data_IF_777367325700
#
_entry.id   IF_777367325700
#
_cell.length_a   1.000
_cell.length_b   1.000
_cell.length_c   1.000
_cell.angle_alpha   90.00
_cell.angle_beta   90.00
_cell.angle_gamma   90.00
#
_symmetry.space_group_name_H-M   'P 1'
#
loop_
_entity.id
_entity.type
_entity.pdbx_description
1 polymer ?
#
# COMPACT_ATOMS: atom_id res chain seq x y z
N UNK A 1 13.23 0.08 57.36
CA UNK A 1 14.00 1.48 56.95
C UNK A 1 14.51 1.87 55.38
N UNK A 2 13.88 2.97 55.02
CA UNK A 2 13.92 3.31 54.10
C UNK A 2 15.22 4.64 54.18
N UNK A 3 16.34 4.07 53.22
CA UNK A 3 17.09 5.07 53.77
C UNK A 3 17.03 6.54 52.54
N UNK A 4 16.46 7.33 53.76
CA UNK A 4 16.55 8.42 53.00
C UNK A 4 17.37 9.52 52.22
N UNK A 5 18.63 9.03 52.24
CA UNK A 5 19.82 9.45 52.29
C UNK A 5 19.78 8.86 50.04
N UNK A 6 19.21 7.65 49.97
CA UNK A 6 19.59 7.48 48.82
C UNK A 6 18.37 7.55 47.69
N UNK A 7 17.25 8.23 48.41
CA UNK A 7 16.18 8.76 47.63
C UNK A 7 16.56 10.35 47.07
N UNK A 8 17.63 11.17 48.49
CA UNK A 8 17.46 12.18 47.98
C UNK A 8 19.10 12.46 46.90
N UNK A 9 19.90 11.49 46.88
CA UNK A 9 21.21 11.45 46.13
C UNK A 9 20.36 11.09 44.68
N UNK A 10 19.47 10.25 44.41
CA UNK A 10 18.43 9.78 43.23
C UNK A 10 17.56 11.12 42.61
N UNK A 11 17.11 11.81 43.53
CA UNK A 11 16.63 13.17 42.83
C UNK A 11 17.48 14.35 42.29
N UNK A 12 18.73 14.02 43.17
CA UNK A 12 19.45 15.30 42.52
C UNK A 12 20.11 15.09 41.34
N UNK A 13 20.68 13.55 41.25
CA UNK A 13 21.08 13.56 40.09
C UNK A 13 19.97 13.39 38.92
N UNK A 14 18.79 12.78 39.44
CA UNK A 14 17.79 13.06 37.96
C UNK A 14 17.84 14.76 38.00
N UNK A 15 18.08 15.59 38.64
CA UNK A 15 17.35 17.23 38.66
C UNK A 15 19.17 17.57 37.96
N UNK A 16 20.19 17.18 37.91
CA UNK A 16 21.55 17.54 37.36
C UNK A 16 20.92 17.19 36.10
N UNK A 17 20.18 15.86 35.44
CA UNK A 17 20.45 15.58 34.06
C UNK A 17 19.60 16.59 33.70
N UNK A 18 18.54 16.80 34.17
CA UNK A 18 17.42 17.75 33.32
C UNK A 18 17.94 19.28 33.40
N UNK A 19 18.67 19.41 34.08
CA UNK A 19 19.00 20.99 34.25
C UNK A 19 20.38 21.40 33.31
N UNK A 20 20.73 20.27 33.10
CA UNK A 20 22.38 19.93 31.56
C UNK A 20 21.68 19.77 30.54
N UNK A 21 20.27 19.15 30.18
CA UNK A 21 19.59 19.08 28.61
C UNK A 21 19.07 20.50 28.60
N UNK A 22 18.75 21.42 29.90
CA UNK A 22 18.42 22.26 29.22
C UNK A 22 18.70 23.34 28.72
N UNK A 23 20.25 23.58 29.74
CA UNK A 23 21.31 24.52 29.23
C UNK A 23 21.85 24.78 27.71
N UNK A 24 22.00 22.84 27.15
CA UNK A 24 22.39 22.66 26.24
C UNK A 24 21.83 23.38 24.56
N UNK A 25 20.36 22.99 25.54
CA UNK A 25 19.35 23.09 24.13
C UNK A 25 19.33 25.03 24.08
N UNK A 26 18.95 25.42 25.58
CA UNK A 26 19.37 26.87 24.70
C UNK A 26 20.59 27.40 23.97
N UNK A 27 21.84 26.75 24.28
CA UNK A 27 22.97 27.40 23.18
C UNK A 27 22.57 27.00 21.94
N UNK A 28 21.72 25.39 21.32
CA UNK A 28 21.56 25.59 20.10
C UNK A 28 20.27 26.51 19.13
N UNK A 29 19.86 26.96 20.71
CA UNK A 29 18.72 27.97 19.85
C UNK A 29 19.99 29.45 19.55
N UNK A 30 20.50 30.08 20.62
CA UNK A 30 21.18 30.94 20.20
C UNK A 30 22.09 30.70 19.05
N UNK A 31 22.54 29.79 18.97
CA UNK A 31 23.60 29.07 17.65
C UNK A 31 22.79 28.68 16.08
N UNK A 32 21.40 28.93 16.22
CA UNK A 32 20.45 29.09 15.30
C UNK A 32 20.15 30.49 14.67
N UNK A 33 19.79 31.69 15.82
CA UNK A 33 19.79 32.82 16.14
C UNK A 33 21.22 33.29 15.35
N UNK A 34 22.24 33.10 15.28
CA UNK A 34 23.69 33.64 15.20
C UNK A 34 23.72 33.27 13.57
N UNK A 35 23.66 31.88 13.50
CA UNK A 35 23.13 31.43 11.97
C UNK A 35 22.34 32.14 11.03
N UNK A 36 21.36 32.26 11.61
CA UNK A 36 20.29 33.57 10.56
C UNK A 36 20.60 34.39 10.40
N UNK A 37 21.55 35.49 11.48
CA UNK A 37 22.32 36.66 11.04
C UNK A 37 23.58 36.99 10.45
N UNK A 38 24.07 35.59 10.64
CA UNK A 38 25.71 34.91 9.53
C UNK A 38 25.08 34.81 8.10
N UNK A 39 23.76 34.16 8.03
CA UNK A 39 22.94 34.05 6.89
C UNK A 39 22.81 35.44 6.03
N UNK A 40 22.07 36.14 6.79
CA UNK A 40 21.58 37.84 6.29
C UNK A 40 23.09 39.00 6.01
N UNK A 41 23.91 38.63 6.92
CA UNK A 41 25.47 39.10 6.68
C UNK A 41 26.14 38.61 5.69
N UNK A 42 26.01 37.16 4.49
CA UNK A 42 26.29 37.14 3.86
C UNK A 42 27.90 35.93 4.36
N UNK A 43 27.61 35.33 5.54
CA UNK A 43 28.89 34.63 6.12
C UNK A 43 28.27 33.79 6.02
N UNK A 44 28.37 32.98 5.15
CA UNK A 44 27.86 31.45 4.30
C UNK A 44 28.19 29.95 5.13
N UNK A 45 29.80 30.05 4.76
CA UNK A 45 30.72 29.21 5.09
C UNK A 45 30.53 29.26 7.39
N UNK A 46 30.24 29.91 7.78
CA UNK A 46 30.04 29.18 9.00
C UNK A 46 28.59 28.80 9.52
N UNK A 47 27.52 29.00 8.51
CA UNK A 47 26.16 28.31 8.91
C UNK A 47 26.42 26.85 9.33
N UNK A 48 27.51 25.75 8.64
CA UNK A 48 27.90 24.82 8.27
C UNK A 48 27.92 24.08 10.23
N UNK A 49 29.32 24.87 10.23
CA UNK A 49 30.02 24.86 12.05
C UNK A 49 28.81 25.06 12.58
N UNK A 50 28.42 26.33 13.03
CA UNK A 50 27.28 26.46 13.95
C UNK A 50 25.91 25.48 14.13
N UNK A 51 25.88 24.71 12.85
CA UNK A 51 24.43 24.42 12.89
C UNK A 51 24.45 22.58 12.86
N UNK A 52 25.39 22.61 12.25
CA UNK A 52 25.94 20.90 12.31
C UNK A 52 25.87 20.12 13.94
N UNK A 53 26.22 20.61 14.86
CA UNK A 53 26.53 19.92 16.14
C UNK A 53 25.15 20.16 16.77
N UNK A 54 24.21 21.20 16.79
CA UNK A 54 22.94 21.24 17.07
C UNK A 54 21.83 20.36 16.25
N UNK A 55 22.14 19.49 14.99
CA UNK A 55 21.46 18.79 13.81
C UNK A 55 21.49 17.43 14.42
N UNK A 56 22.65 17.05 14.70
CA UNK A 56 23.45 16.12 14.89
C UNK A 56 23.20 15.57 16.45
N UNK A 57 23.03 16.04 17.35
CA UNK A 57 22.70 16.25 18.91
C UNK A 57 21.16 15.65 19.36
N UNK A 58 20.30 16.40 17.67
CA UNK A 58 18.71 16.65 18.10
C UNK A 58 18.06 17.43 18.93
N UNK A 59 18.92 18.82 19.27
CA UNK A 59 18.25 19.22 20.31
C UNK A 59 17.37 20.55 20.20
N UNK A 60 17.43 20.57 19.07
CA UNK A 60 16.30 21.86 18.12
C UNK A 60 14.72 21.27 18.07
N UNK A 61 13.92 21.88 18.22
CA UNK A 61 12.56 21.63 17.91
C UNK A 61 12.31 21.30 16.57
N UNK A 62 11.22 20.75 16.48
CA UNK A 62 10.92 20.65 14.88
C UNK A 62 10.53 21.69 14.03
N UNK A 63 10.81 22.99 14.06
CA UNK A 63 10.45 23.61 13.56
C UNK A 63 12.07 24.65 13.66
N UNK A 64 12.83 24.67 14.09
CA UNK A 64 13.85 24.93 14.77
C UNK A 64 14.96 23.95 13.65
N UNK A 65 14.85 22.67 14.02
CA UNK A 65 15.40 21.32 12.88
C UNK A 65 15.23 21.88 11.32
N UNK A 66 13.53 22.28 10.68
CA UNK A 66 13.42 22.38 9.19
C UNK A 66 14.19 23.76 9.19
N UNK A 67 13.87 25.10 9.64
CA UNK A 67 14.90 26.12 9.59
C UNK A 67 15.95 25.91 9.84
N UNK A 68 17.07 24.87 10.49
CA UNK A 68 18.06 25.00 10.47
C UNK A 68 19.13 24.27 8.74
N UNK A 69 17.87 23.03 8.43
CA UNK A 69 17.97 22.62 7.35
C UNK A 69 18.26 23.31 6.22
N UNK A 70 16.92 24.32 6.14
CA UNK A 70 16.48 25.32 5.21
C UNK A 70 18.05 26.13 4.92
N UNK A 71 18.55 26.84 5.77
CA UNK A 71 19.26 27.53 6.26
C UNK A 71 20.96 26.47 5.40
N UNK A 72 21.37 25.68 6.09
CA UNK A 72 22.15 24.39 5.31
C UNK A 72 22.30 23.94 3.98
N UNK A 73 21.08 23.78 3.73
CA UNK A 73 20.85 23.94 2.23
C UNK A 73 20.96 24.60 1.32
N UNK A 74 20.47 25.77 1.99
CA UNK A 74 20.55 26.94 0.85
C UNK A 74 22.10 27.83 0.89
N UNK A 75 23.07 27.31 1.87
CA UNK A 75 24.23 27.72 2.33
C UNK A 75 25.47 26.80 1.25
N UNK A 76 24.83 25.87 1.31
CA UNK A 76 24.96 24.38 0.30
C UNK A 76 24.86 24.73 -0.78
N UNK A 77 23.89 25.28 -1.34
CA UNK A 77 24.10 26.16 -3.02
C UNK A 77 24.84 27.20 -3.29
N UNK A 78 24.81 28.07 -2.41
CA UNK A 78 25.45 28.89 -2.34
C UNK A 78 26.99 28.85 -2.50
N UNK A 79 27.31 27.78 -1.87
CA UNK A 79 29.14 27.10 -1.82
C UNK A 79 29.50 26.19 -2.99
N UNK A 80 28.01 25.92 -4.31
CA UNK A 80 28.41 25.00 -5.33
C UNK A 80 27.93 23.54 -4.72
N UNK A 81 27.93 23.32 -3.39
CA UNK A 81 28.05 21.97 -2.97
C UNK A 81 26.11 21.14 -3.18
N UNK A 82 25.99 20.89 -4.27
CA UNK A 82 24.75 20.61 -5.16
C UNK A 82 23.79 19.61 -3.87
N UNK A 83 24.89 18.67 -3.95
CA UNK A 83 24.93 17.08 -3.78
C UNK A 83 24.53 16.91 -1.95
N UNK A 84 25.13 18.18 -0.76
CA UNK A 84 24.92 18.46 0.04
C UNK A 84 23.60 19.26 0.47
N UNK A 85 23.41 20.18 -0.18
CA UNK A 85 21.87 20.66 -0.50
C UNK A 85 21.16 19.90 -1.04
N UNK A 86 20.69 18.78 -1.70
CA UNK A 86 19.89 18.02 -2.11
C UNK A 86 19.54 16.83 -0.88
N UNK A 87 20.85 16.28 0.08
CA UNK A 87 20.59 15.49 1.40
C UNK A 87 19.73 16.78 2.56
N UNK A 88 20.35 17.73 2.58
CA UNK A 88 19.47 18.60 3.79
C UNK A 88 17.91 18.37 3.54
N UNK A 89 17.21 19.22 1.72
CA UNK A 89 16.25 19.18 1.15
C UNK A 89 15.45 17.47 1.55
N UNK A 90 16.19 16.46 1.43
CA UNK A 90 15.99 15.22 1.68
C UNK A 90 15.08 15.12 3.44
N UNK A 91 16.60 15.28 3.99
CA UNK A 91 15.96 15.97 5.18
C UNK A 91 14.95 16.51 5.90
N UNK A 92 14.65 17.66 5.00
CA UNK A 92 13.21 18.41 5.08
C UNK A 92 12.20 17.84 5.10
N UNK A 93 12.08 17.13 3.92
CA UNK A 93 10.77 16.22 3.35
C UNK A 93 10.61 14.90 4.21
N UNK A 94 11.47 14.70 4.51
CA UNK A 94 11.54 13.28 5.80
C UNK A 94 10.50 13.69 7.21
N UNK A 95 10.82 14.59 7.39
CA UNK A 95 10.16 15.25 8.61
C UNK A 95 8.85 16.21 8.30
N UNK A 96 8.82 16.43 6.99
CA UNK A 96 7.51 17.80 6.71
C UNK A 96 7.40 17.64 5.33
N UNK A 97 6.65 16.69 4.49
CA UNK A 97 6.20 16.45 3.13
C UNK A 97 5.20 17.50 2.33
N UNK A 98 4.99 18.70 3.33
CA UNK A 98 4.29 19.68 3.13
C UNK A 98 5.11 20.67 2.97
N UNK A 99 6.11 20.62 3.24
CA UNK A 99 6.92 21.98 3.54
C UNK A 99 6.87 23.08 2.02
N UNK A 100 6.99 24.26 2.22
CA UNK A 100 6.61 25.22 1.64
C UNK A 100 7.80 26.30 1.40
N UNK A 101 8.13 26.30 0.05
CA UNK A 101 9.35 27.53 0.00
C UNK A 101 8.38 29.21 0.77
N UNK A 102 9.99 29.53 0.88
CA UNK A 102 9.53 31.27 1.70
C UNK A 102 9.54 31.66 0.18
N UNK A 103 9.31 32.96 0.11
CA UNK A 103 9.59 33.84 -0.53
C UNK A 103 11.33 34.30 -0.62
N UNK A 104 11.88 34.51 0.42
CA UNK A 104 13.38 34.91 0.69
C UNK A 104 14.45 33.54 0.77
N UNK A 105 13.58 32.59 0.07
CA UNK A 105 14.20 31.07 -0.42
C UNK A 105 15.16 31.19 -2.01
N UNK A 106 16.32 31.31 -1.95
CA UNK A 106 17.16 31.54 -3.30
C UNK A 106 16.42 29.99 -4.55
N UNK A 107 16.66 30.50 -5.72
CA UNK A 107 16.08 29.81 -6.54
C UNK A 107 15.99 28.65 -6.38
N UNK A 108 17.99 28.22 -6.23
CA UNK A 108 18.19 26.74 -6.43
C UNK A 108 17.89 25.63 -5.78
N UNK A 109 17.61 26.33 -4.08
CA UNK A 109 16.46 25.75 -3.36
C UNK A 109 15.08 25.15 -3.51
N UNK A 110 14.39 26.63 -4.19
CA UNK A 110 13.11 26.29 -4.34
C UNK A 110 12.56 25.09 -5.90
N UNK A 111 13.75 25.70 -6.83
CA UNK A 111 13.69 24.48 -7.95
C UNK A 111 14.09 22.39 -7.35
N UNK A 112 15.22 22.87 -6.31
CA UNK A 112 15.92 21.45 -6.02
C UNK A 112 14.61 20.85 -5.07
N UNK A 113 14.00 21.54 -4.09
CA UNK A 113 12.97 21.14 -3.35
C UNK A 113 11.69 20.89 -4.45
N UNK A 114 11.43 21.70 -4.88
CA UNK A 114 10.28 20.67 -5.97
C UNK A 114 10.63 19.61 -6.26
N UNK A 115 11.71 19.63 -7.09
CA UNK A 115 12.38 18.21 -7.94
C UNK A 115 12.66 16.76 -6.77
N UNK A 116 13.00 17.00 -5.55
CA UNK A 116 12.87 16.31 -4.78
C UNK A 116 11.89 15.45 -4.06
N UNK A 117 10.88 16.66 -3.98
CA UNK A 117 9.99 16.40 -3.35
C UNK A 117 8.83 15.57 -4.27
N UNK A 118 9.24 15.35 -5.02
CA UNK A 118 8.10 14.40 -6.71
C UNK A 118 8.66 13.56 -6.40
N UNK A 119 10.13 12.64 -6.16
CA UNK A 119 10.79 11.74 -6.17
C UNK A 119 11.28 11.18 -5.18
N UNK A 120 10.47 10.65 -3.70
CA UNK A 120 10.37 9.75 -3.29
C UNK A 120 11.21 8.56 -3.19
N UNK A 121 12.39 7.79 -3.14
CA UNK A 121 13.06 6.99 -3.55
C UNK A 121 12.10 5.93 -3.02
N UNK A 122 11.57 6.01 -1.84
CA UNK A 122 11.03 4.72 -1.60
C UNK A 122 9.89 5.18 -0.76
N UNK A 123 8.74 4.21 -1.02
CA UNK A 123 7.44 4.40 -0.82
C UNK A 123 7.11 3.34 0.62
N UNK A 124 6.20 2.91 1.32
CA UNK A 124 6.13 2.04 1.78
C UNK A 124 4.59 2.34 2.97
N UNK A 125 3.89 1.14 2.54
CA UNK A 125 2.15 1.77 3.88
C UNK A 125 1.51 0.72 3.48
N UNK A 126 0.73 0.65 3.53
CA UNK A 126 -0.72 0.41 3.32
C UNK A 126 -2.07 0.35 2.60
N UNK A 127 -2.57 -0.15 1.85
CA UNK A 127 -3.75 -0.06 0.70
C UNK A 127 -4.78 -1.09 0.94
N UNK A 128 -6.11 -0.11 1.17
CA UNK A 128 -7.16 -1.04 1.92
C UNK A 128 -8.33 -0.60 0.64
N UNK A 129 -8.97 -1.59 0.15
CA UNK A 129 -9.68 -1.61 -0.44
C UNK A 129 -11.20 -2.22 -0.70
N UNK A 130 -12.14 -1.83 -1.93
CA UNK A 130 -13.14 -2.55 -2.04
C UNK A 130 -13.28 -3.05 -3.27
N UNK A 131 -13.41 -4.39 -3.67
CA UNK A 131 -13.76 -5.20 -4.72
C UNK A 131 -14.95 -5.01 -5.42
N UNK A 132 -15.54 -5.25 -6.60
CA UNK A 132 -16.50 -5.52 -7.46
C UNK A 132 -15.92 -6.30 -8.66
N UNK A 133 -16.19 -7.92 -8.25
CA UNK A 133 -16.23 -9.20 -8.84
C UNK A 133 -17.22 -9.00 -10.00
N UNK A 134 -16.93 -9.43 -11.22
CA UNK A 134 -17.95 -9.70 -12.16
C UNK A 134 -17.09 -11.20 -12.50
N UNK A 135 -17.83 -12.25 -12.15
CA UNK A 135 -18.00 -13.19 -12.58
C UNK A 135 -18.54 -14.03 -14.03
N UNK A 136 -17.85 -14.68 -14.94
CA UNK A 136 -18.31 -15.35 -15.95
C UNK A 136 -17.80 -17.02 -15.51
N UNK A 137 -18.98 -17.60 -15.95
CA UNK A 137 -18.60 -19.10 -15.90
C UNK A 137 -18.48 -19.59 -17.25
N UNK A 138 -17.20 -20.07 -17.65
CA UNK A 138 -16.94 -20.80 -19.13
C UNK A 138 -17.42 -22.08 -19.07
N UNK A 139 -17.43 -23.05 -18.51
CA UNK A 139 -17.98 -24.54 -18.09
C UNK A 139 -18.47 -24.59 -17.24
N UNK A 140 -19.28 -25.56 -17.22
CA UNK A 140 -19.88 -26.39 -15.96
C UNK A 140 -19.67 -28.09 -16.41
N UNK A 141 -19.33 -28.42 -14.91
CA UNK A 141 -19.22 -29.78 -15.17
C UNK A 141 -19.82 -30.76 -14.27
N UNK A 142 -20.10 -31.90 -14.72
CA UNK A 142 -20.95 -32.80 -13.52
C UNK A 142 -20.06 -33.64 -13.65
N UNK A 143 -18.95 -33.84 -12.61
CA UNK A 143 -18.23 -35.26 -12.23
C UNK A 143 -18.78 -36.23 -12.13
N UNK A 144 -20.19 -36.69 -11.58
CA UNK A 144 -20.48 -37.67 -10.98
C UNK A 144 -21.36 -38.37 -12.03
N UNK A 145 -21.23 -38.00 -13.57
CA UNK A 145 -21.78 -38.97 -14.70
C UNK A 145 -20.85 -39.06 -15.51
N UNK A 146 -20.15 -40.03 -15.41
CA UNK A 146 -19.26 -40.34 -16.52
C UNK A 146 -19.41 -41.27 -17.18
N UNK A 147 -20.66 -40.53 -17.78
CA UNK A 147 -20.92 -40.81 -19.28
C UNK A 147 -21.13 -39.86 -20.72
N UNK A 148 -20.75 -40.17 -21.51
CA UNK A 148 -20.39 -38.92 -22.80
C UNK A 148 -21.98 -38.73 -23.14
N UNK A 149 -22.92 -39.16 -22.59
CA UNK A 149 -24.12 -38.82 -22.85
C UNK A 149 -24.87 -38.18 -21.94
N UNK A 150 -24.67 -37.74 -20.70
CA UNK A 150 -25.53 -37.28 -19.98
C UNK A 150 -25.33 -35.73 -20.32
N UNK A 151 -25.95 -35.01 -21.22
CA UNK A 151 -26.35 -33.77 -21.45
C UNK A 151 -27.63 -33.22 -20.41
N UNK A 152 -27.96 -33.63 -19.86
CA UNK A 152 -29.12 -33.64 -18.93
C UNK A 152 -29.15 -34.50 -17.21
N UNK A 153 -29.41 -33.22 -16.19
CA UNK A 153 -29.28 -33.76 -14.92
C UNK A 153 -30.88 -33.44 -14.35
N UNK A 154 -31.63 -34.48 -14.56
CA UNK A 154 -32.97 -34.19 -13.72
C UNK A 154 -33.92 -33.44 -14.71
N UNK A 155 -33.85 -33.53 -16.14
CA UNK A 155 -33.93 -32.56 -17.41
C UNK A 155 -33.64 -31.46 -17.60
N UNK A 156 -32.63 -31.08 -16.58
CA UNK A 156 -31.68 -29.64 -17.48
C UNK A 156 -31.17 -30.11 -17.99
N UNK A 157 -30.06 -29.26 -18.77
CA UNK A 157 -29.18 -28.94 -19.59
C UNK A 157 -28.13 -29.20 -18.56
N UNK A 158 -27.27 -29.13 -18.62
CA UNK A 158 -25.35 -29.04 -17.38
C UNK A 158 -25.48 -27.54 -17.46
N UNK A 159 -25.30 -26.93 -18.24
CA UNK A 159 -24.90 -25.24 -18.51
C UNK A 159 -26.49 -24.94 -17.75
N UNK A 160 -27.06 -25.22 -17.86
CA UNK A 160 -28.32 -24.25 -16.66
C UNK A 160 -28.63 -24.70 -15.46
N UNK A 161 -27.59 -25.40 -15.04
CA UNK A 161 -27.43 -25.78 -13.63
C UNK A 161 -27.40 -24.36 -12.90
N UNK A 162 -26.51 -23.74 -13.24
CA UNK A 162 -25.85 -22.29 -12.41
C UNK A 162 -26.73 -21.41 -13.30
N UNK A 163 -27.33 -20.44 -12.22
CA UNK A 163 -28.16 -19.12 -13.26
C UNK A 163 -27.70 -17.94 -11.97
N UNK A 164 -28.33 -17.00 -12.38
CA UNK A 164 -28.57 -15.60 -11.36
C UNK A 164 -27.12 -15.49 -10.65
N UNK A 165 -26.08 -15.13 -11.59
CA UNK A 165 -24.85 -15.28 -10.68
C UNK A 165 -24.67 -14.11 -10.32
N UNK A 166 -24.93 -13.28 -9.05
CA UNK A 166 -24.49 -12.05 -8.48
C UNK A 166 -23.21 -12.21 -7.25
N UNK A 167 -22.54 -11.32 -8.13
CA UNK A 167 -21.45 -10.43 -7.03
C UNK A 167 -21.26 -9.68 -6.07
N UNK A 168 -21.11 -9.52 -4.96
CA UNK A 168 -21.17 -8.66 -3.64
C UNK A 168 -19.84 -8.25 -3.45
N UNK A 169 -19.86 -6.96 -2.67
CA UNK A 169 -18.78 -6.46 -2.37
C UNK A 169 -17.84 -7.24 -1.80
N UNK A 170 -16.68 -7.33 -2.25
CA UNK A 170 -15.55 -7.62 -1.69
C UNK A 170 -14.90 -6.68 -0.81
N UNK A 171 -13.27 -7.20 -0.36
CA UNK A 171 -12.52 -6.27 0.27
C UNK A 171 -11.25 -6.50 0.30
N UNK A 172 -10.09 -5.90 0.19
CA UNK A 172 -8.75 -6.39 -0.01
C UNK A 172 -8.24 -5.49 0.94
N UNK A 173 -6.81 -5.90 1.35
CA UNK A 173 -5.66 -4.89 2.19
C UNK A 173 -4.11 -5.52 1.46
N UNK A 174 -3.34 -4.78 1.12
CA UNK A 174 -2.47 -4.75 0.70
C UNK A 174 -0.96 -4.09 1.89
N UNK A 175 0.14 -4.81 1.86
CA UNK A 175 1.26 -3.97 2.14
C UNK A 175 2.06 -3.63 1.03
N UNK A 176 2.09 -2.23 0.32
CA UNK A 176 2.84 -2.12 -0.29
C UNK A 176 4.21 -1.43 -0.26
N UNK A 177 5.06 -2.01 -1.44
CA UNK A 177 6.14 -1.35 -1.47
C UNK A 177 6.81 -0.51 -3.00
N UNK A 178 7.23 0.74 -2.87
CA UNK A 178 7.32 1.04 -4.29
C UNK A 178 8.82 2.16 -3.99
N UNK A 179 9.47 1.65 -5.31
CA UNK A 179 10.54 2.23 -5.66
C UNK A 179 10.64 2.87 -6.87
N UNK A 180 11.02 4.23 -6.78
CA UNK A 180 11.32 4.56 -8.14
C UNK A 180 12.60 4.03 -8.43
N UNK A 181 12.26 4.09 -10.25
CA UNK A 181 13.26 3.41 -10.99
C UNK A 181 14.16 4.76 -11.55
N UNK A 182 13.20 5.36 -12.20
CA UNK A 182 13.32 6.71 -13.08
C UNK A 182 12.44 7.99 -12.78
N UNK A 183 12.74 9.11 -13.35
CA UNK A 183 11.74 10.64 -12.92
C UNK A 183 10.28 10.05 -12.70
N UNK A 184 10.05 9.55 -13.63
CA UNK A 184 8.40 9.20 -13.65
C UNK A 184 8.06 7.60 -13.61
N UNK A 185 8.68 6.94 -13.36
CA UNK A 185 8.86 5.33 -13.51
C UNK A 185 8.84 4.67 -12.41
N UNK A 186 8.07 4.46 -11.63
CA UNK A 186 7.94 3.08 -10.37
C UNK A 186 7.53 1.89 -10.47
N UNK A 187 8.10 1.20 -9.81
CA UNK A 187 7.94 -0.19 -9.41
C UNK A 187 7.40 -0.24 -7.73
N UNK A 188 6.41 -1.18 -8.19
CA UNK A 188 5.12 -1.25 -6.92
C UNK A 188 5.28 -2.99 -6.76
N UNK A 189 4.94 -3.44 -5.22
CA UNK A 189 5.19 -5.11 -5.22
C UNK A 189 4.42 -4.95 -3.54
N UNK A 190 4.30 -5.95 -3.61
CA UNK A 190 3.34 -5.97 -2.07
C UNK A 190 3.16 -7.36 -1.58
N UNK A 191 2.23 -7.50 -0.52
CA UNK A 191 1.87 -8.64 -0.26
C UNK A 191 0.12 -8.06 0.75
N UNK A 192 -0.57 -8.84 0.11
CA UNK A 192 -2.11 -8.86 0.82
C UNK A 192 -3.05 -9.92 0.64
N UNK A 193 -4.07 -9.44 1.08
CA UNK A 193 -5.24 -10.47 0.82
C UNK A 193 -6.58 -9.92 0.47
N UNK A 194 -7.23 -10.41 -0.32
CA UNK A 194 -8.17 -10.45 -1.05
C UNK A 194 -9.41 -11.32 -1.32
N UNK A 195 -10.85 -10.63 -0.44
CA UNK A 195 -12.16 -11.44 -0.60
C UNK A 195 -13.02 -10.96 -1.18
N UNK A 196 -13.55 -12.19 -1.92
CA UNK A 196 -14.30 -11.86 -3.09
C UNK A 196 -15.78 -13.07 -2.62
N UNK A 197 -16.62 -12.77 -3.06
CA UNK A 197 -18.01 -12.80 -2.23
C UNK A 197 -19.40 -12.82 -3.77
N UNK A 198 -19.69 -13.94 -4.03
CA UNK A 198 -20.76 -14.20 -4.83
C UNK A 198 -21.58 -15.26 -4.38
N UNK A 199 -23.42 -14.76 -4.94
CA UNK A 199 -24.37 -15.59 -4.91
C UNK A 199 -24.61 -16.38 -6.27
N UNK A 200 -25.09 -17.62 -6.54
CA UNK A 200 -25.94 -18.31 -7.46
C UNK A 200 -26.62 -19.15 -7.21
N UNK A 201 -27.65 -19.14 -8.14
CA UNK A 201 -28.85 -20.25 -8.22
C UNK A 201 -28.83 -21.51 -8.86
N UNK A 202 -28.63 -22.32 -7.92
CA UNK A 202 -29.03 -23.84 -8.14
C UNK A 202 -29.70 -24.35 -8.87
N UNK A 203 -30.08 -24.29 -10.18
CA UNK A 203 -31.50 -24.70 -10.62
C UNK A 203 -32.12 -26.00 -10.39
N UNK A 204 -31.10 -27.08 -10.29
CA UNK A 204 -31.10 -28.65 -9.86
C UNK A 204 -32.20 -28.55 -8.42
N UNK A 205 -31.59 -27.70 -7.65
CA UNK A 205 -32.06 -27.71 -6.44
C UNK A 205 -33.60 -26.54 -6.19
N UNK A 206 -33.16 -25.32 -6.97
CA UNK A 206 -34.14 -23.90 -6.80
C UNK A 206 -33.74 -22.92 -6.09
N UNK A 207 -32.35 -23.39 -5.51
CA UNK A 207 -31.93 -22.79 -3.92
C UNK A 207 -30.67 -21.50 -4.24
N UNK A 208 -30.43 -20.64 -4.07
CA UNK A 208 -29.22 -19.98 -3.86
C UNK A 208 -28.26 -20.30 -2.72
N UNK A 209 -27.15 -20.37 -3.34
CA UNK A 209 -25.62 -20.60 -3.05
C UNK A 209 -24.69 -19.43 -2.47
N UNK A 210 -24.33 -19.24 -1.45
CA UNK A 210 -23.19 -18.03 -1.41
C UNK A 210 -21.60 -19.41 -1.33
N UNK A 211 -20.86 -17.88 -2.12
CA UNK A 211 -19.38 -18.89 -2.56
C UNK A 211 -18.79 -17.34 -1.68
N UNK A 212 -17.69 -17.97 -0.51
CA UNK A 212 -16.87 -16.96 -0.52
C UNK A 212 -15.35 -17.30 -1.03
N UNK A 213 -14.42 -16.53 -1.29
CA UNK A 213 -12.91 -16.79 -1.86
C UNK A 213 -12.39 -15.45 -1.09
N UNK A 214 -11.12 -16.45 -0.69
CA UNK A 214 -10.04 -15.57 0.05
C UNK A 214 -8.80 -16.25 -0.73
N UNK A 215 -8.03 -14.86 -1.22
CA UNK A 215 -6.63 -15.43 -1.51
C UNK A 215 -5.55 -14.21 -1.40
N UNK A 216 -4.39 -15.14 -0.77
CA UNK A 216 -3.03 -14.00 -0.60
C UNK A 216 -3.11 -13.48 -2.07
N UNK A 217 -2.47 -11.89 -2.02
CA UNK A 217 -1.66 -11.29 -3.64
C UNK A 217 -0.81 -11.46 -3.42
N UNK A 218 -0.06 -10.91 -4.69
CA UNK A 218 1.37 -10.23 -4.66
C UNK A 218 1.46 -9.83 -5.78
N UNK A 219 1.19 -8.55 -5.97
CA UNK A 219 0.96 -7.06 -6.19
C UNK A 219 2.54 -6.84 -7.43
N UNK A 220 2.68 -7.11 -8.83
CA UNK A 220 4.13 -6.74 -9.70
C UNK A 220 3.37 -5.47 -10.46
N UNK A 221 3.82 -4.49 -10.05
CA UNK A 221 3.01 -3.27 -11.04
C UNK A 221 3.85 -2.23 -11.41
N UNK A 222 3.84 -1.21 -12.17
CA UNK A 222 4.84 -0.78 -13.20
C UNK A 222 3.79 0.83 -12.63
N UNK A 223 4.06 1.73 -12.41
CA UNK A 223 3.51 3.35 -12.44
C UNK A 223 4.27 4.19 -12.96
N UNK A 224 3.60 4.59 -14.03
CA UNK A 224 4.28 6.05 -14.76
C UNK A 224 3.46 7.40 -14.58
N UNK A 225 4.41 8.10 -14.01
CA UNK A 225 3.69 9.53 -13.55
C UNK A 225 3.20 10.53 -14.44
N UNK A 226 2.41 11.18 -14.63
CA UNK A 226 2.00 11.60 -15.93
C UNK A 226 2.49 12.70 -15.86
N UNK A 227 2.58 13.75 -16.45
CA UNK A 227 3.30 15.34 -16.24
C UNK A 227 2.32 16.33 -15.87
N UNK A 228 1.18 15.84 -16.11
CA UNK A 228 -0.38 17.33 -15.73
C UNK A 228 -0.12 16.84 -13.96
N UNK A 229 -0.08 18.42 -12.99
CA UNK A 229 -0.21 18.24 -11.98
C UNK A 229 -2.14 18.96 -11.87
N UNK A 230 -2.57 17.65 -11.23
CA UNK A 230 -4.28 18.41 -10.72
C UNK A 230 -3.92 19.30 -9.44
N UNK A 231 -3.70 20.61 -9.39
CA UNK A 231 -3.78 21.68 -8.18
C UNK A 231 -2.59 21.43 -7.09
N UNK A 232 -1.22 20.13 -7.41
CA UNK A 232 -0.58 19.99 -6.74
C UNK A 232 -0.14 18.53 -6.89
N UNK A 233 -1.10 17.93 -7.47
CA UNK A 233 -1.58 16.73 -6.97
C UNK A 233 -1.06 15.71 -8.51
N UNK A 234 -0.39 14.69 -8.19
CA UNK A 234 0.33 13.88 -9.57
C UNK A 234 -0.68 12.81 -9.87
N UNK A 235 -1.20 12.79 -10.82
CA UNK A 235 -1.77 11.60 -11.70
C UNK A 235 -0.72 10.58 -12.07
N UNK A 236 -0.74 9.40 -12.28
CA UNK A 236 -0.56 8.07 -12.42
C UNK A 236 -1.29 7.37 -12.56
N UNK A 237 -0.52 6.41 -13.56
CA UNK A 237 -1.08 5.27 -14.44
C UNK A 237 -0.59 3.75 -13.81
N UNK A 238 -1.14 2.98 -13.71
CA UNK A 238 -0.45 1.44 -13.34
C UNK A 238 -0.97 0.44 -14.58
N UNK A 239 0.05 -0.26 -14.47
CA UNK A 239 -0.51 -1.87 -15.17
C UNK A 239 0.86 -2.64 -14.55
N UNK A 240 0.65 -3.94 -14.70
CA UNK A 240 1.64 -5.03 -14.21
C UNK A 240 0.77 -6.33 -13.86
N UNK A 241 0.90 -7.22 -12.73
CA UNK A 241 0.60 -8.46 -12.86
C UNK A 241 0.14 -8.54 -11.73
N UNK A 242 -0.96 -9.08 -11.29
CA UNK A 242 -1.33 -9.55 -9.40
C UNK A 242 -1.03 -11.11 -9.69
N UNK A 243 -0.23 -11.47 -8.94
CA UNK A 243 -0.01 -13.37 -8.39
C UNK A 243 -1.62 -13.50 -7.24
N UNK A 244 -1.88 -14.97 -7.36
CA UNK A 244 -2.55 -14.99 -6.77
C UNK A 244 -2.49 -16.01 -5.71
N UNK A 245 -2.25 -16.39 -4.57
CA UNK A 245 -2.92 -17.82 -4.17
C UNK A 245 -3.96 -17.68 -3.02
N UNK A 246 -4.34 -18.95 -3.88
CA UNK A 246 -5.89 -19.54 -3.30
C UNK A 246 -6.16 -19.87 -1.60
N UNK A 247 -6.56 -18.98 -0.71
CA UNK A 247 -6.06 -19.54 0.41
C UNK A 247 -7.42 -20.43 1.03
N UNK A 248 -8.31 -20.12 0.88
CA UNK A 248 -9.97 -20.34 1.08
C UNK A 248 -10.84 -20.33 0.03
N UNK A 249 -12.03 -21.11 0.04
CA UNK A 249 -12.93 -20.88 -1.15
C UNK A 249 -13.83 -22.03 -0.59
N UNK A 250 -15.18 -21.08 0.21
CA UNK A 250 -16.07 -21.46 1.00
C UNK A 250 -17.24 -21.83 0.32
N UNK A 251 -18.36 -22.39 -0.12
CA UNK A 251 -19.71 -22.66 -0.44
C UNK A 251 -20.66 -22.70 1.34
N UNK A 252 -21.56 -21.93 0.99
CA UNK A 252 -22.50 -22.36 1.64
C UNK A 252 -23.92 -23.24 1.43
N UNK A 253 -23.82 -24.42 2.75
CA UNK A 253 -24.84 -25.33 2.37
C UNK A 253 -26.39 -25.42 2.62
N UNK A 254 -27.31 -25.51 2.22
CA UNK A 254 -28.37 -25.52 2.59
C UNK A 254 -28.63 -26.11 4.56
N UNK A 255 -27.61 -26.92 4.54
CA UNK A 255 -27.87 -26.74 5.90
C UNK A 255 -27.32 -26.07 7.19
N UNK A 256 -26.62 -25.23 6.21
CA UNK A 256 -26.32 -23.82 7.28
C UNK A 256 -24.84 -24.38 7.80
N UNK A 257 -24.45 -25.40 7.27
CA UNK A 257 -22.90 -25.48 6.93
C UNK A 257 -21.97 -25.10 5.64
N UNK A 258 -20.66 -25.02 6.16
CA UNK A 258 -19.79 -24.61 4.97
C UNK A 258 -18.96 -25.92 3.88
N UNK A 259 -19.07 -25.80 2.55
CA UNK A 259 -17.62 -26.94 2.10
C UNK A 259 -16.95 -26.04 1.76
N UNK A 260 -15.62 -26.62 2.52
CA UNK A 260 -14.17 -26.10 1.48
C UNK A 260 -14.07 -26.66 0.52
N UNK A 261 -13.77 -25.58 -0.88
CA UNK A 261 -13.73 -26.27 -2.18
C UNK A 261 -11.86 -26.14 -2.28
N UNK A 262 -11.26 -26.18 -1.44
CA UNK A 262 -9.92 -25.93 -1.80
C UNK A 262 -9.00 -26.67 -2.47
N UNK A 263 -9.87 -28.03 -2.13
CA UNK A 263 -8.76 -29.73 -2.93
C UNK A 263 -9.33 -29.49 -4.54
N UNK A 264 -10.27 -29.16 -4.75
CA UNK A 264 -10.52 -29.45 -6.02
C UNK A 264 -10.62 -27.86 -6.67
N UNK A 265 -10.07 -27.04 -6.48
CA UNK A 265 -9.47 -26.06 -7.73
C UNK A 265 -7.96 -25.00 -7.47
N UNK A 266 -7.74 -24.92 -8.79
CA UNK A 266 -6.76 -24.55 -8.73
C UNK A 266 -5.62 -23.25 -7.39
N UNK A 267 -5.07 -24.10 -7.11
CA UNK A 267 -4.25 -22.97 -5.78
C UNK A 267 -3.43 -21.54 -6.32
N UNK A 268 -2.96 -21.41 -7.48
CA UNK A 268 -2.27 -20.68 -8.27
C UNK A 268 -2.83 -19.76 -9.21
N UNK A 269 -3.01 -18.87 -9.17
CA UNK A 269 -3.69 -17.91 -10.23
C UNK A 269 -2.71 -16.90 -10.97
N UNK A 270 -3.22 -15.59 -11.52
CA UNK A 270 -2.51 -14.41 -12.21
C UNK A 270 -3.43 -13.61 -13.18
N UNK A 271 -3.54 -12.36 -12.94
CA UNK A 271 -4.54 -11.48 -13.60
C UNK A 271 -3.29 -10.33 -13.97
N UNK A 272 -4.04 -9.93 -14.84
CA UNK A 272 -3.37 -8.72 -15.57
C UNK A 272 -4.75 -7.63 -15.22
N UNK A 273 -3.15 -6.34 -14.80
CA UNK A 273 -4.07 -5.26 -14.00
C UNK A 273 -3.84 -3.91 -14.44
N UNK A 274 -4.71 -2.98 -14.72
CA UNK A 274 -4.47 -1.78 -15.14
C UNK A 274 -4.94 -0.57 -14.25
N UNK A 275 -4.52 0.63 -14.30
CA UNK A 275 -5.44 1.27 -13.32
C UNK A 275 -5.00 2.64 -13.53
N UNK A 276 -5.64 4.05 -12.37
CA UNK A 276 -4.82 4.97 -12.48
C UNK A 276 -5.09 5.23 -10.57
N UNK A 277 -4.32 6.42 -10.36
CA UNK A 277 -4.46 6.68 -9.05
C UNK A 277 -3.68 8.51 -8.90
N UNK A 278 -4.42 8.86 -8.06
CA UNK A 278 -3.74 10.41 -7.58
C UNK A 278 -3.26 10.56 -6.59
N UNK A 279 -1.93 10.88 -5.69
CA UNK A 279 -0.53 11.34 -5.39
C UNK A 279 -1.15 12.95 -4.84
N UNK A 280 -2.04 12.27 -3.15
CA UNK A 280 -2.22 13.89 -2.84
C UNK A 280 -1.46 13.63 -1.67
N UNK A 281 -0.74 14.80 -1.56
CA UNK A 281 0.76 14.73 -0.55
C UNK A 281 0.00 15.67 0.86
N UNK A 282 0.19 14.80 1.52
CA UNK A 282 -0.07 15.80 3.33
C UNK A 282 1.12 15.80 4.30
N UNK A 283 1.63 16.02 5.02
CA UNK A 283 2.45 16.72 6.22
C UNK A 283 3.21 15.50 6.31
N UNK A 284 3.09 14.02 6.41
CA UNK A 284 3.16 13.14 7.18
C UNK A 284 3.35 11.89 6.06
N UNK A 285 2.48 11.83 5.37
CA UNK A 285 1.98 10.54 4.04
C UNK A 285 1.31 10.78 3.30
N UNK A 286 1.50 10.31 1.80
CA UNK A 286 1.11 10.37 0.92
C UNK A 286 -0.24 8.99 0.47
N UNK A 287 -0.96 10.25 0.50
CA UNK A 287 -2.86 9.66 0.34
C UNK A 287 -2.98 9.30 -0.80
N UNK A 288 -3.30 8.17 -1.55
CA UNK A 288 -3.43 7.67 -2.89
C UNK A 288 -4.51 6.98 -2.95
N UNK A 289 -5.82 7.65 -3.76
CA UNK A 289 -6.67 6.96 -3.85
C UNK A 289 -6.63 6.32 -5.26
N UNK A 290 -7.09 5.58 -5.71
CA UNK A 290 -6.80 3.98 -6.70
C UNK A 290 -8.05 3.48 -7.23
N UNK A 291 -7.88 3.78 -8.61
CA UNK A 291 -9.26 3.17 -9.26
C UNK A 291 -8.06 1.85 -10.46
N UNK A 292 -8.79 0.40 -10.12
CA UNK A 292 -7.92 -0.41 -10.79
C UNK A 292 -8.98 -1.09 -11.65
N UNK A 293 -8.63 -2.02 -12.93
CA UNK A 293 -9.25 -2.93 -13.02
C UNK A 293 -8.62 -4.28 -13.45
N UNK A 294 -8.78 -5.27 -13.00
CA UNK A 294 -7.85 -6.55 -12.96
C UNK A 294 -8.85 -7.70 -13.84
N UNK A 295 -7.90 -8.17 -14.75
CA UNK A 295 -8.61 -9.17 -15.21
C UNK A 295 -8.22 -10.34 -15.93
N UNK A 296 -8.41 -11.72 -16.00
CA UNK A 296 -7.65 -12.64 -16.35
C UNK A 296 -7.52 -13.84 -15.25
N UNK A 297 -7.98 -13.27 -14.20
CA UNK A 297 -7.96 -14.31 -13.17
C UNK A 297 -8.76 -15.81 -13.24
N UNK A 298 -8.37 -16.53 -13.94
CA UNK A 298 -9.27 -17.67 -14.38
C UNK A 298 -8.98 -18.99 -13.39
N UNK A 299 -10.19 -19.80 -12.45
CA UNK A 299 -10.10 -20.62 -11.88
C UNK A 299 -10.45 -22.00 -12.53
N UNK A 300 -9.75 -22.84 -12.80
CA UNK A 300 -10.18 -24.24 -13.05
C UNK A 300 -10.40 -25.45 -12.08
N UNK A 301 -11.58 -25.75 -12.57
CA UNK A 301 -12.02 -27.02 -11.52
C UNK A 301 -10.59 -28.49 -11.60
N UNK A 302 -9.54 -28.87 -10.84
CA UNK A 302 -9.02 -30.34 -11.36
C UNK A 302 -9.96 -31.42 -11.28
N UNK A 303 -9.85 -32.12 -12.03
CA UNK A 303 -10.03 -33.74 -12.42
C UNK A 303 -9.87 -34.06 -10.91
N UNK A 304 -11.30 -34.29 -10.51
CA UNK A 304 -11.57 -35.48 -9.25
C UNK A 304 -11.35 -36.70 -9.33
N UNK A 305 -10.68 -37.16 -8.39
CA UNK A 305 -10.69 -38.81 -8.43
C UNK A 305 -11.64 -39.49 -7.99
N UNK A 306 -12.24 -40.95 -8.22
CA UNK A 306 -13.65 -41.43 -7.91
C UNK A 306 -13.67 -41.53 -6.71
N UNK A 307 -13.04 -41.53 -5.75
CA UNK A 307 -13.15 -40.85 -4.19
C UNK A 307 -13.51 -40.03 -3.98
N UNK A 308 -12.62 -38.71 -4.60
CA UNK A 308 -12.84 -37.03 -4.24
C UNK A 308 -14.17 -37.00 -4.95
N UNK A 309 -15.12 -37.51 -5.69
CA UNK A 309 -16.35 -37.15 -6.43
C UNK A 309 -17.65 -37.81 -5.45
N UNK A 310 -17.01 -38.99 -4.80
CA UNK A 310 -18.22 -39.52 -3.73
C UNK A 310 -18.14 -39.09 -2.85
N UNK A 311 -16.91 -38.33 -2.31
CA UNK A 311 -17.21 -37.52 -1.26
C UNK A 311 -17.95 -36.37 -1.18
N UNK A 312 -17.77 -35.85 -2.34
CA UNK A 312 -18.28 -34.24 -2.38
C UNK A 312 -19.71 -34.22 -3.36
N UNK A 313 -20.16 -35.21 -3.79
CA UNK A 313 -21.51 -35.81 -3.98
C UNK A 313 -22.30 -36.27 -2.99
N UNK A 314 -21.69 -36.77 -1.73
CA UNK A 314 -22.18 -37.42 -0.34
C UNK A 314 -22.82 -36.57 0.27
N UNK A 315 -21.68 -34.92 0.64
CA UNK A 315 -22.00 -34.22 0.82
C UNK A 315 -22.65 -33.09 0.48
N UNK A 316 -22.88 -32.70 -0.70
CA UNK A 316 -23.59 -32.04 -1.35
C UNK A 316 -24.11 -32.84 -2.39
N UNK A 317 -25.16 -33.64 -2.87
CA UNK A 317 -26.07 -34.16 -3.71
C UNK A 317 -25.62 -33.20 -5.43
N UNK A 318 -26.00 -31.68 -4.82
CA UNK A 318 -26.43 -30.86 -6.45
C UNK A 318 -24.74 -29.98 -6.43
N UNK A 319 -23.83 -30.81 -6.05
CA UNK A 319 -22.41 -30.39 -6.27
C UNK A 319 -22.23 -30.28 -8.15
N UNK A 320 -22.28 -29.16 -8.48
CA UNK A 320 -21.35 -28.87 -9.44
C UNK A 320 -20.28 -27.91 -9.27
N UNK A 321 -19.15 -28.83 -10.22
CA UNK A 321 -17.74 -27.77 -10.34
C UNK A 321 -18.13 -27.74 -11.88
N UNK A 322 -17.30 -26.35 -12.06
CA UNK A 322 -17.73 -25.15 -12.71
C UNK A 322 -15.81 -24.84 -13.09
N UNK A 323 -15.54 -23.84 -14.46
CA UNK A 323 -14.58 -23.29 -15.13
C UNK A 323 -15.41 -21.63 -14.83
N UNK A 324 -14.21 -21.08 -14.08
CA UNK A 324 -14.68 -19.10 -13.52
C UNK A 324 -13.79 -18.91 -14.32
N UNK A 325 -14.00 -17.33 -14.94
CA UNK A 325 -13.07 -16.26 -14.59
C UNK A 325 -13.52 -15.32 -13.87
N UNK A 326 -12.64 -14.18 -13.55
CA UNK A 326 -12.91 -13.11 -12.68
C UNK A 326 -12.93 -11.92 -13.12
N UNK A 327 -13.28 -10.93 -13.76
CA UNK A 327 -12.42 -9.08 -13.38
C UNK A 327 -13.25 -8.95 -12.00
N UNK A 328 -12.33 -7.64 -11.79
CA UNK A 328 -12.62 -7.07 -10.56
C UNK A 328 -12.03 -5.66 -11.09
N UNK A 329 -13.16 -5.17 -10.90
CA UNK A 329 -13.36 -3.19 -10.44
C UNK A 329 -12.85 -3.16 -8.92
N UNK A 330 -11.36 -2.46 -8.47
CA UNK A 330 -11.21 -2.33 -7.57
C UNK A 330 -10.92 -1.05 -6.94
N UNK A 331 -11.70 -0.34 -6.13
CA UNK A 331 -11.38 1.01 -5.45
C UNK A 331 -10.93 0.96 -4.44
N UNK A 332 -9.72 2.04 -4.04
CA UNK A 332 -8.76 1.41 -2.61
C UNK A 332 -8.18 2.85 -2.48
N UNK A 333 -7.71 3.00 -1.46
CA UNK A 333 -6.62 3.99 -0.37
C UNK A 333 -5.75 3.37 0.23
N UNK A 334 -4.39 3.96 -0.62
CA UNK A 334 -3.02 3.53 0.21
C UNK A 334 -2.75 4.69 1.00
N UNK A 335 -2.24 4.73 1.69
CA UNK A 335 -1.81 5.49 3.02
C UNK A 335 -0.05 4.94 2.95
N UNK A 336 0.66 6.09 2.35
CA UNK A 336 2.28 5.84 1.96
C UNK A 336 3.12 6.67 2.43
N UNK A 337 4.05 6.19 3.61
CA UNK A 337 5.48 7.12 3.88
C UNK A 337 6.44 6.59 2.99
N UNK A 338 6.63 8.40 2.50
CA UNK A 338 7.65 8.24 1.72
C UNK A 338 9.26 8.24 2.42
N UNK A 339 10.06 8.16 1.73
CA UNK A 339 11.52 8.16 1.97
C UNK A 339 12.19 8.76 1.10
N UNK A 340 12.67 10.29 1.50
CA UNK A 340 13.80 10.52 0.65
C UNK A 340 15.56 10.73 0.51
N UNK A 341 16.12 10.51 0.41
CA UNK A 341 17.80 10.19 0.15
C UNK A 341 18.29 11.50 -0.44
#
# INVERSE_FOLDING_TARGET
>A
MKNPLIVKCCFLVGLYLLLSDALVAQNCEQKLKLATQNYQEGKIELIKNLLEPCLTQKRLDKKQMLEAYRMMSSAAFLMDSINQGAQFISSILNRDLAYKTRADDIYSFKNELFEISQRPQFQFGVNIGVNLPYMHIDDVFNDAFDSDNAQTIGGLKVNNLISDVKTELGMSMEWIFIRQIRTRLELETGIGFQKTNYNYTDNYQGQKKGVSITDWQVPMMVNYRLPWLLGGNTLSIQMGTVFRFLNDWRQEQVSGSTLSLNEIRTQFNYDFSVGAFLNVKTKYLIFRPRFQYSMGRSSRAKKLSSEQNIKYLYNSPSFVNYNNHFNHFIFSVALLKPKFK
#
